data_IF_484135890668
#
_entry.id   IF_484135890668
#
_cell.length_a   1.000
_cell.length_b   1.000
_cell.length_c   1.000
_cell.angle_alpha   90.00
_cell.angle_beta   90.00
_cell.angle_gamma   90.00
#
_symmetry.space_group_name_H-M   'P 1'
#
loop_
_entity.id
_entity.type
_entity.pdbx_description
1 polymer ?
#
# COMPACT_ATOMS: atom_id res chain seq x y z
N UNK A 1 16.41 -10.74 -8.07
CA UNK A 1 16.97 -9.54 -7.50
C UNK A 1 16.13 -8.00 -7.64
N UNK A 2 15.71 -8.01 -8.98
CA UNK A 2 14.94 -6.77 -9.39
C UNK A 2 13.91 -6.37 -8.66
N UNK A 3 12.99 -7.39 -8.15
CA UNK A 3 11.69 -7.50 -7.75
C UNK A 3 12.22 -6.83 -6.13
N UNK A 4 12.98 -7.39 -4.82
CA UNK A 4 13.06 -6.91 -3.93
C UNK A 4 13.64 -5.48 -3.73
N UNK A 5 14.69 -4.76 -5.22
CA UNK A 5 14.81 -3.61 -4.89
C UNK A 5 13.74 -2.56 -5.06
N UNK A 6 12.84 -3.00 -6.07
CA UNK A 6 11.29 -1.87 -6.34
C UNK A 6 10.75 -2.27 -5.11
N UNK A 7 11.08 -3.30 -4.01
CA UNK A 7 10.19 -3.32 -2.89
C UNK A 7 10.77 -2.36 -1.59
N UNK A 8 11.87 -2.58 -1.83
CA UNK A 8 12.38 -1.78 -0.89
C UNK A 8 12.54 -0.02 -1.00
N UNK A 9 12.93 0.09 -2.44
CA UNK A 9 12.54 1.56 -2.80
C UNK A 9 11.15 2.38 -2.55
N UNK A 10 10.13 1.07 -2.87
CA UNK A 10 8.50 1.49 -2.35
C UNK A 10 8.77 1.75 -0.59
N UNK A 11 9.21 0.98 0.08
CA UNK A 11 9.53 0.70 1.73
C UNK A 11 10.16 2.90 2.00
N UNK A 12 10.80 2.97 1.54
CA UNK A 12 11.76 3.80 1.61
C UNK A 12 10.56 5.24 1.46
N UNK A 13 10.07 5.60 0.17
CA UNK A 13 9.41 6.31 -0.53
C UNK A 13 7.94 6.55 0.50
N UNK A 14 7.60 5.34 0.62
CA UNK A 14 6.14 5.76 1.57
C UNK A 14 7.00 5.82 3.24
N UNK A 15 7.96 5.75 3.10
CA UNK A 15 8.71 6.37 4.83
C UNK A 15 9.12 7.88 4.31
N UNK A 16 9.87 8.24 3.58
CA UNK A 16 10.06 9.50 3.56
C UNK A 16 8.67 10.39 3.51
N UNK A 17 8.29 10.05 2.45
CA UNK A 17 6.29 10.87 2.21
C UNK A 17 5.83 10.93 3.63
N UNK A 18 5.43 9.21 3.88
CA UNK A 18 4.73 9.72 5.49
C UNK A 18 4.95 10.54 6.42
N UNK A 19 6.32 10.86 6.77
CA UNK A 19 6.88 11.57 7.26
C UNK A 19 6.39 13.56 7.41
N UNK A 20 6.58 13.74 5.88
CA UNK A 20 5.86 14.77 5.28
C UNK A 20 4.72 14.70 5.50
N UNK A 21 3.46 13.94 5.57
CA UNK A 21 2.16 14.25 5.99
C UNK A 21 2.14 13.99 7.46
N UNK A 22 2.88 13.44 8.45
CA UNK A 22 2.53 13.51 9.69
C UNK A 22 2.86 14.85 9.94
N UNK A 23 3.97 15.38 9.44
CA UNK A 23 4.61 16.71 9.83
C UNK A 23 3.79 17.74 9.75
N UNK A 24 3.12 18.22 8.80
CA UNK A 24 1.20 19.02 8.43
C UNK A 24 0.25 18.10 9.03
N UNK A 25 -0.21 16.99 9.42
CA UNK A 25 -0.73 16.64 10.19
C UNK A 25 -0.98 17.32 11.64
N UNK A 26 0.61 17.20 12.63
CA UNK A 26 0.63 17.39 13.22
C UNK A 26 0.28 19.47 13.41
N UNK A 27 0.73 20.04 12.56
CA UNK A 27 0.15 21.71 12.73
C UNK A 27 -1.08 21.71 12.76
N UNK A 28 -2.32 20.98 12.59
CA UNK A 28 -3.97 20.73 12.99
C UNK A 28 -4.23 21.71 12.22
N UNK A 29 -3.79 22.04 11.30
CA UNK A 29 -4.55 23.30 9.85
C UNK A 29 -5.14 22.29 8.72
N UNK A 30 -4.67 21.40 8.86
CA UNK A 30 -4.71 20.17 7.87
C UNK A 30 -5.09 18.74 8.74
N UNK A 31 -6.46 18.21 8.02
CA UNK A 31 -7.06 17.02 8.56
C UNK A 31 -6.56 15.78 7.94
N UNK A 32 -6.77 14.75 8.21
CA UNK A 32 -6.68 13.35 7.45
C UNK A 32 -6.83 13.31 6.20
N UNK A 33 -8.21 13.42 6.31
CA UNK A 33 -9.10 13.47 4.82
C UNK A 33 -8.56 14.25 4.00
N UNK A 34 -8.46 15.77 4.34
CA UNK A 34 -7.74 16.52 3.28
C UNK A 34 -6.37 16.29 2.54
N UNK A 35 -5.40 15.89 3.77
CA UNK A 35 -4.19 15.36 3.15
C UNK A 35 -4.09 14.07 2.59
N UNK A 36 -5.03 13.44 2.28
CA UNK A 36 -5.13 12.20 1.20
C UNK A 36 -5.87 12.49 -0.36
N UNK A 37 -6.49 13.85 0.26
CA UNK A 37 -7.42 13.72 -1.19
C UNK A 37 -6.81 14.93 -1.80
N UNK A 38 -5.29 15.54 -1.18
CA UNK A 38 -4.44 16.52 -1.93
C UNK A 38 -3.37 15.80 -2.39
N UNK A 39 -2.65 14.49 -1.70
CA UNK A 39 -2.41 13.71 -1.79
C UNK A 39 -2.72 12.95 -3.19
N UNK A 40 -3.62 12.82 -3.14
CA UNK A 40 -4.24 11.93 -4.19
C UNK A 40 -4.75 12.82 -5.36
N UNK A 41 -4.91 14.01 -5.24
CA UNK A 41 -4.60 14.89 -6.91
C UNK A 41 -3.52 15.11 -7.13
N UNK A 42 -2.59 15.11 -6.60
CA UNK A 42 -1.17 15.21 -7.03
C UNK A 42 -0.50 13.83 -7.58
N UNK A 43 -0.90 12.96 -6.37
CA UNK A 43 -0.19 11.56 -7.56
C UNK A 43 -0.94 10.69 -8.71
N UNK A 44 -2.36 11.11 -8.89
CA UNK A 44 -3.35 10.23 -10.07
C UNK A 44 -2.49 11.03 -11.28
N UNK A 45 -2.34 12.10 -11.52
CA UNK A 45 -1.72 12.86 -12.99
C UNK A 45 -0.30 12.10 -13.08
N UNK A 46 0.59 11.60 -12.08
CA UNK A 46 1.55 11.61 -11.72
C UNK A 46 1.97 9.90 -12.61
N UNK A 47 0.37 9.13 -12.38
CA UNK A 47 0.12 7.94 -12.30
C UNK A 47 -0.04 7.57 -13.87
N UNK A 48 -0.67 8.39 -14.05
CA UNK A 48 -1.58 8.22 -15.97
C UNK A 48 -0.18 8.49 -16.60
N UNK A 49 0.45 9.85 -16.13
CA UNK A 49 1.61 9.88 -17.04
C UNK A 49 2.59 8.96 -17.07
N UNK A 50 2.96 8.43 -15.96
CA UNK A 50 3.78 7.07 -16.23
C UNK A 50 3.10 5.93 -16.87
N UNK A 51 1.79 5.90 -16.78
CA UNK A 51 1.43 4.54 -17.61
C UNK A 51 1.41 4.80 -19.06
N UNK A 52 0.80 6.23 -19.22
CA UNK A 52 1.44 6.63 -20.91
C UNK A 52 2.65 6.48 -21.48
N UNK A 53 3.62 6.81 -20.57
CA UNK A 53 5.21 6.41 -21.25
C UNK A 53 4.93 4.88 -21.60
N UNK A 54 4.91 4.29 -20.16
CA UNK A 54 5.63 3.14 -20.10
C UNK A 54 4.70 1.71 -21.18
N UNK A 55 3.16 2.52 -21.90
CA UNK A 55 2.60 1.66 -22.97
C UNK A 55 2.66 2.18 -24.38
N UNK A 56 3.08 3.63 -24.30
CA UNK A 56 2.91 4.37 -25.36
C UNK A 56 4.04 4.33 -26.03
N UNK A 57 5.01 5.39 -24.76
CA UNK A 57 6.35 5.43 -25.51
C UNK A 57 7.48 4.40 -25.96
N UNK A 58 7.70 3.66 -24.80
CA UNK A 58 8.48 2.53 -24.03
C UNK A 58 7.67 1.19 -24.54
N UNK A 59 6.70 1.24 -24.87
CA UNK A 59 5.88 -0.17 -25.15
C UNK A 59 6.22 -1.64 -24.49
N UNK A 60 6.30 -1.17 -23.17
CA UNK A 60 6.76 -2.40 -22.67
C UNK A 60 6.01 -3.76 -22.34
N UNK A 61 6.60 -4.66 -22.72
CA UNK A 61 5.77 -5.94 -23.16
C UNK A 61 5.43 -6.66 -21.87
N UNK A 62 5.65 -6.23 -20.66
CA UNK A 62 4.92 -6.75 -19.27
C UNK A 62 3.53 -5.80 -19.03
N UNK A 63 3.08 -5.10 -19.98
CA UNK A 63 2.12 -4.03 -19.53
C UNK A 63 0.97 -3.92 -20.58
N UNK A 64 -0.25 -4.45 -20.86
CA UNK A 64 -1.52 -4.99 -21.43
C UNK A 64 -1.61 -3.31 -21.60
N UNK A 65 -1.87 -2.87 -23.10
CA UNK A 65 -2.24 -1.51 -23.35
C UNK A 65 -3.94 -1.72 -23.75
N UNK A 66 -4.55 -3.15 -23.58
CA UNK A 66 -5.82 -3.28 -24.12
C UNK A 66 -6.37 -3.85 -23.04
N UNK A 67 -5.68 -3.79 -21.14
CA UNK A 67 -6.59 -3.86 -20.40
C UNK A 67 -7.47 -3.50 -19.93
N UNK A 68 -9.09 -2.18 -20.74
CA UNK A 68 -10.58 -1.95 -20.53
C UNK A 68 -10.80 -3.16 -21.03
N UNK A 69 -10.28 -3.71 -21.76
CA UNK A 69 -11.18 -5.33 -22.73
C UNK A 69 -11.37 -6.10 -21.59
N UNK A 70 -10.95 -6.35 -20.39
CA UNK A 70 -10.64 -7.43 -19.47
C UNK A 70 -12.31 -7.60 -18.71
N UNK A 71 -12.63 -8.71 -19.10
CA UNK A 71 -14.22 -8.79 -18.36
C UNK A 71 -14.21 -8.29 -17.07
N UNK A 72 -15.41 -8.00 -16.70
CA UNK A 72 -15.67 -7.53 -15.58
C UNK A 72 -15.78 -7.94 -14.09
N UNK A 73 -14.86 -9.44 -13.97
CA UNK A 73 -14.34 -9.95 -12.54
C UNK A 73 -13.36 -9.68 -12.44
N UNK A 74 -11.97 -9.08 -13.59
CA UNK A 74 -10.90 -8.25 -13.30
C UNK A 74 -11.28 -6.97 -13.22
N UNK A 75 -11.94 -5.96 -13.95
CA UNK A 75 -12.19 -4.85 -13.52
C UNK A 75 -12.97 -4.42 -12.19
N UNK A 76 -13.76 -5.32 -12.10
CA UNK A 76 -14.39 -5.47 -10.53
C UNK A 76 -13.39 -5.54 -9.81
N UNK A 77 -12.92 -6.85 -9.41
CA UNK A 77 -11.39 -6.89 -8.64
C UNK A 77 -10.34 -5.54 -8.56
N UNK A 78 -10.07 -5.06 -9.69
CA UNK A 78 -9.09 -3.42 -9.96
C UNK A 78 -10.26 -2.85 -8.87
N UNK A 79 -11.30 -2.56 -9.46
CA UNK A 79 -12.06 -1.13 -8.95
C UNK A 79 -12.31 -1.09 -7.58
N UNK A 80 -12.89 -2.27 -7.17
CA UNK A 80 -13.26 -2.63 -5.60
C UNK A 80 -12.44 -3.25 -4.65
N UNK A 81 -11.62 -3.91 -5.46
CA UNK A 81 -10.26 -4.23 -4.13
C UNK A 81 -9.07 -3.37 -4.15
N UNK A 82 -8.22 -2.94 -5.46
CA UNK A 82 -7.85 -2.06 -5.55
C UNK A 82 -7.57 -0.25 -5.54
N UNK A 83 -9.05 -0.12 -5.71
CA UNK A 83 -9.54 1.24 -5.83
C UNK A 83 -10.61 1.55 -4.44
N UNK A 84 -11.49 0.69 -4.19
CA UNK A 84 -12.26 1.45 -2.98
C UNK A 84 -11.71 0.91 -1.94
N UNK A 85 -11.54 -0.77 -1.48
CA UNK A 85 -10.58 -1.31 -0.50
C UNK A 85 -9.33 -0.84 0.00
N UNK A 86 -8.11 -1.09 -1.21
CA UNK A 86 -6.90 -0.47 -0.72
C UNK A 86 -6.66 1.15 -0.87
N UNK A 87 -7.53 1.55 -2.33
CA UNK A 87 -6.95 2.98 -2.59
C UNK A 87 -7.61 3.92 -1.86
N UNK A 88 -8.58 3.89 -1.34
CA UNK A 88 -9.61 5.02 -0.09
C UNK A 88 -9.86 4.03 0.87
N UNK A 89 -10.42 3.38 1.17
CA UNK A 89 -10.29 3.06 2.64
C UNK A 89 -9.55 2.81 3.43
N UNK A 90 -8.25 1.60 2.69
CA UNK A 90 -7.14 1.78 3.97
C UNK A 90 -6.77 2.92 3.98
N UNK A 91 -6.32 3.79 3.11
CA UNK A 91 -5.98 5.39 2.97
C UNK A 91 -6.74 6.04 4.12
N UNK A 92 -7.98 6.39 4.08
CA UNK A 92 -8.19 7.14 5.28
C UNK A 92 -8.01 6.34 6.54
N UNK A 93 -8.74 4.95 6.49
CA UNK A 93 -8.02 4.59 7.84
C UNK A 93 -6.97 4.74 8.79
N UNK A 94 -5.60 4.67 7.74
CA UNK A 94 -4.09 4.98 8.24
C UNK A 94 -3.96 6.38 8.62
N UNK A 95 -4.76 6.99 7.68
CA UNK A 95 -4.20 8.45 7.61
C UNK A 95 -5.01 8.85 9.19
N UNK A 96 -6.26 8.46 9.48
CA UNK A 96 -6.93 8.97 10.84
C UNK A 96 -5.96 8.20 12.03
N UNK A 97 -5.79 7.08 12.08
CA UNK A 97 -4.81 6.27 12.71
C UNK A 97 -3.66 7.00 12.71
N UNK A 98 -2.42 8.01 11.68
CA UNK A 98 -1.45 8.69 11.80
C UNK A 98 -1.36 9.76 12.45
N UNK A 99 -3.08 10.49 12.26
CA UNK A 99 -3.17 11.61 12.73
C UNK A 99 -3.28 11.86 14.43
N UNK A 100 -3.56 10.45 14.80
CA UNK A 100 -4.46 10.43 16.37
C UNK A 100 -3.27 9.48 17.01
N UNK A 101 -1.56 9.35 16.64
CA UNK A 101 -0.46 8.39 17.12
C UNK A 101 0.32 8.88 16.68
N UNK A 102 1.39 8.16 16.77
CA UNK A 102 3.26 8.42 16.63
C UNK A 102 3.53 7.33 15.40
N UNK A 103 4.25 8.25 14.53
CA UNK A 103 4.19 7.58 13.11
C UNK A 103 4.76 6.21 13.66
N UNK A 104 5.92 6.18 14.45
CA UNK A 104 6.93 4.75 15.44
C UNK A 104 5.42 3.85 15.28
N UNK A 105 4.19 3.79 15.76
CA UNK A 105 3.56 2.75 16.11
C UNK A 105 2.75 2.82 15.28
N UNK A 106 2.20 3.69 14.67
CA UNK A 106 0.80 3.69 13.88
C UNK A 106 1.80 3.09 12.32
N UNK A 107 2.95 3.13 11.74
CA UNK A 107 3.21 2.82 10.59
C UNK A 107 3.07 0.94 10.64
N UNK A 108 3.98 1.12 11.62
CA UNK A 108 4.18 -1.08 12.17
C UNK A 108 3.18 -1.62 12.44
N UNK A 109 1.92 -0.91 12.82
CA UNK A 109 0.45 -1.72 12.91
C UNK A 109 -0.07 -2.02 11.74
N UNK A 110 0.04 -1.16 10.73
CA UNK A 110 -0.56 -1.45 10.08
C UNK A 110 -0.33 -1.90 8.58
N UNK A 111 1.49 -1.80 8.73
CA UNK A 111 2.06 -2.43 7.71
C UNK A 111 2.78 -3.49 8.38
N UNK A 112 2.81 -3.71 9.26
CA UNK A 112 2.42 -5.94 9.08
C UNK A 112 1.35 -6.42 9.76
N UNK A 113 0.77 -5.88 10.19
CA UNK A 113 -1.07 -6.15 10.13
C UNK A 113 -1.27 -7.24 8.46
N UNK A 114 -0.82 -5.69 7.14
CA UNK A 114 -1.16 -6.13 5.80
C UNK A 114 -0.53 -7.13 5.81
N UNK A 115 1.12 -7.47 5.29
CA UNK A 115 1.79 -9.15 5.03
C UNK A 115 1.30 -10.06 5.67
N UNK A 116 1.04 -10.14 7.05
CA UNK A 116 0.43 -11.28 7.60
C UNK A 116 -1.48 -11.68 7.17
N UNK A 117 -1.95 -10.82 6.96
CA UNK A 117 -3.01 -11.03 6.06
C UNK A 117 -3.03 -11.26 4.69
N UNK A 118 -1.87 -10.52 4.30
CA UNK A 118 -1.85 -11.24 2.84
C UNK A 118 -1.03 -12.61 2.59
N UNK A 119 0.00 -13.24 3.52
CA UNK A 119 0.27 -14.44 3.53
C UNK A 119 -1.18 -15.56 3.97
N UNK A 120 -1.90 -15.27 4.33
CA UNK A 120 -3.02 -16.02 5.01
C UNK A 120 -3.95 -15.98 3.66
N UNK A 121 -4.54 -14.82 3.14
CA UNK A 121 -4.93 -14.70 1.48
C UNK A 121 -4.92 -15.22 0.55
N UNK A 122 -3.34 -15.23 0.64
CA UNK A 122 -2.41 -15.75 -0.77
C UNK A 122 -2.56 -17.84 -0.60
N UNK A 123 -2.63 -17.65 0.50
CA UNK A 123 -2.85 -19.26 1.06
C UNK A 123 -4.18 -20.12 0.68
N UNK A 124 -5.39 -19.37 1.40
CA UNK A 124 -6.60 -19.54 1.58
C UNK A 124 -6.94 -18.96 0.38
N UNK A 125 -7.11 -17.92 -1.02
CA UNK A 125 -7.53 -16.94 -2.17
C UNK A 125 -6.88 -17.50 -3.30
N UNK A 126 -5.81 -17.34 -3.02
CA UNK A 126 -4.93 -17.36 -4.30
C UNK A 126 -4.57 -19.12 -4.71
N UNK A 127 -4.59 -19.52 -3.25
CA UNK A 127 -3.91 -20.53 -3.44
C UNK A 127 -2.64 -21.39 -3.37
N UNK A 128 -1.99 -20.31 -2.45
CA UNK A 128 -0.60 -20.38 -2.89
C UNK A 128 -0.04 -21.34 -1.57
N UNK A 129 0.83 -21.91 -1.90
CA UNK A 129 1.91 -23.07 -0.48
C UNK A 129 1.94 -21.82 0.39
N UNK A 130 1.47 -22.44 2.05
CA UNK A 130 1.73 -22.17 3.13
C UNK A 130 3.24 -22.96 3.63
N UNK A 131 4.26 -22.73 3.53
CA UNK A 131 5.17 -23.11 3.95
C UNK A 131 5.59 -22.64 5.44
N UNK A 132 6.29 -23.57 6.13
CA UNK A 132 6.58 -23.78 7.75
C UNK A 132 7.19 -22.53 7.91
N UNK A 133 8.72 -21.64 7.02
CA UNK A 133 8.58 -20.54 6.61
C UNK A 133 8.15 -19.24 6.65
N UNK A 134 6.88 -19.16 5.91
CA UNK A 134 6.23 -18.03 5.53
C UNK A 134 5.43 -17.78 7.03
N UNK A 135 5.48 -19.21 7.82
CA UNK A 135 4.27 -18.99 9.14
C UNK A 135 5.13 -18.56 9.84
N UNK A 136 6.50 -18.58 10.30
CA UNK A 136 7.67 -18.84 11.29
C UNK A 136 7.71 -16.62 11.16
N UNK A 137 7.89 -16.75 9.39
CA UNK A 137 8.41 -15.21 9.60
C UNK A 137 7.22 -13.95 9.47
N UNK A 138 5.81 -15.03 9.13
CA UNK A 138 4.61 -13.47 9.56
C UNK A 138 4.43 -13.52 10.93
N UNK A 139 4.75 -14.58 11.94
CA UNK A 139 4.78 -14.56 13.57
C UNK A 139 5.86 -13.88 13.80
N UNK A 140 7.12 -13.83 13.38
CA UNK A 140 8.30 -12.93 13.62
C UNK A 140 7.86 -11.39 12.96
N UNK A 141 7.15 -11.48 12.32
CA UNK A 141 6.76 -9.81 11.69
C UNK A 141 5.69 -9.25 13.35
N UNK A 142 5.04 -10.22 13.30
CA UNK A 142 3.87 -9.91 13.96
C UNK A 142 4.55 -9.65 15.65
N UNK A 143 5.49 -10.55 16.54
CA UNK A 143 6.00 -10.23 17.35
C UNK A 143 6.66 -9.16 17.35
N UNK A 144 7.68 -8.61 16.04
CA UNK A 144 8.38 -7.67 16.04
C UNK A 144 7.67 -6.48 16.08
N UNK A 145 6.32 -6.33 15.52
CA UNK A 145 5.46 -5.01 15.71
C UNK A 145 5.02 -4.93 17.47
N UNK A 146 4.48 -6.24 18.02
CA UNK A 146 3.96 -5.70 19.27
C UNK A 146 5.27 -5.09 20.14
N UNK A 147 6.63 -5.75 20.15
CA UNK A 147 7.88 -5.45 20.62
C UNK A 147 8.18 -3.95 20.27
N UNK A 148 7.64 -3.19 19.31
CA UNK A 148 7.84 -2.06 18.57
C UNK A 148 6.73 -0.92 19.75
N UNK A 149 5.57 -1.57 19.39
CA UNK A 149 4.55 -0.93 19.42
C UNK A 149 3.78 -1.00 20.95
N UNK A 150 4.32 -2.14 21.76
CA UNK A 150 3.60 -1.96 23.21
C UNK A 150 4.16 -1.35 24.12
N UNK A 151 3.49 -0.64 24.54
CA UNK A 151 4.09 0.64 26.07
C UNK A 151 3.87 -0.79 27.12
#
# INVERSE_FOLDING_TARGET
MKPYLFAIAAGLCWAVGELFTKSVLQTHKVGPVTAIAFRSTIAIPVLWLAYYIAVHRWRLSTEPSDWMTAGWPTLGKLALGGGLVAGAAGMLFFYAALSLGEISRMKPIAFATAPAVAVLLGWLILKEPMTARKAVGAAVILVGVFLLTGD
#
